data_IF_801382735116
#
_entry.id   IF_801382735116
#
_cell.length_a   1.000
_cell.length_b   1.000
_cell.length_c   1.000
_cell.angle_alpha   90.00
_cell.angle_beta   90.00
_cell.angle_gamma   90.00
#
_symmetry.space_group_name_H-M   'P 1'
#
loop_
_entity.id
_entity.type
_entity.pdbx_description
1 polymer ?
#
# COMPACT_ATOMS: atom_id res chain seq x y z
N UNK A 1 -31.46 -12.16 -13.78
CA UNK A 1 -30.90 -11.79 -12.75
C UNK A 1 -31.71 -11.14 -11.88
N UNK A 2 -31.95 -12.06 -10.86
CA UNK A 2 -33.56 -11.90 -10.21
C UNK A 2 -32.90 -10.13 -8.99
N UNK A 3 -34.22 -9.49 -8.80
CA UNK A 3 -33.67 -8.40 -8.25
C UNK A 3 -33.35 -7.62 -7.11
N UNK A 4 -32.55 -8.87 -6.58
CA UNK A 4 -32.18 -9.01 -4.95
C UNK A 4 -30.55 -9.64 -5.67
N UNK A 5 -30.11 -9.96 -6.26
CA UNK A 5 -29.04 -10.11 -7.15
C UNK A 5 -28.29 -8.90 -7.29
N UNK A 6 -29.70 -7.87 -8.41
CA UNK A 6 -28.89 -7.01 -8.37
C UNK A 6 -28.83 -5.55 -7.66
N UNK A 7 -29.26 -5.46 -6.99
CA UNK A 7 -29.21 -4.75 -5.77
C UNK A 7 -27.82 -5.03 -5.02
N UNK A 8 -27.29 -6.52 -4.91
CA UNK A 8 -26.04 -6.83 -4.24
C UNK A 8 -24.81 -6.53 -5.18
N UNK A 9 -25.01 -6.97 -6.42
CA UNK A 9 -24.23 -6.62 -7.34
C UNK A 9 -23.91 -4.79 -7.15
N UNK A 10 -24.69 -4.07 -6.91
CA UNK A 10 -24.93 -2.47 -7.28
C UNK A 10 -24.17 -1.96 -5.79
N UNK A 11 -24.61 -2.55 -4.73
CA UNK A 11 -23.94 -2.30 -3.61
C UNK A 11 -22.56 -2.64 -3.42
N UNK A 12 -21.81 -3.67 -4.20
CA UNK A 12 -20.46 -4.03 -3.59
C UNK A 12 -20.01 -3.02 -4.78
N UNK A 13 -20.40 -2.94 -6.23
CA UNK A 13 -19.70 -1.71 -6.96
C UNK A 13 -19.42 -0.79 -6.14
N UNK A 14 -20.72 0.24 -5.60
CA UNK A 14 -20.79 1.32 -4.94
C UNK A 14 -19.43 1.68 -4.06
N UNK A 15 -19.02 0.35 -3.07
CA UNK A 15 -19.28 0.12 -2.08
C UNK A 15 -17.38 0.28 -2.02
N UNK A 16 -17.14 -0.57 -3.30
CA UNK A 16 -15.31 -0.78 -4.22
C UNK A 16 -14.89 0.86 -4.60
N UNK A 17 -16.31 1.41 -5.24
CA UNK A 17 -15.68 2.51 -5.56
C UNK A 17 -15.16 3.55 -5.04
N UNK A 18 -16.43 3.80 -4.06
CA UNK A 18 -15.64 4.81 -2.52
C UNK A 18 -14.79 4.42 -2.08
N UNK A 19 -14.05 2.72 -1.45
CA UNK A 19 -12.82 2.26 -1.23
C UNK A 19 -11.64 2.94 -1.64
N UNK A 20 -11.91 3.03 -3.27
CA UNK A 20 -10.80 3.55 -4.41
C UNK A 20 -10.90 4.66 -4.77
N UNK A 21 -11.87 5.70 -3.95
CA UNK A 21 -12.00 6.82 -4.04
C UNK A 21 -12.54 7.47 -5.42
N UNK A 22 -12.85 6.55 -6.19
CA UNK A 22 -13.65 6.64 -7.51
C UNK A 22 -14.52 7.66 -7.81
N UNK A 23 -15.26 8.03 -6.44
CA UNK A 23 -16.26 9.19 -6.64
C UNK A 23 -15.91 10.69 -6.35
N UNK A 24 -14.56 11.00 -6.43
CA UNK A 24 -13.67 12.06 -6.52
C UNK A 24 -12.49 12.32 -5.23
N UNK A 25 -11.69 13.33 -5.88
CA UNK A 25 -11.44 14.84 -6.04
C UNK A 25 -10.32 14.78 -7.07
N UNK A 26 -9.70 13.47 -7.33
CA UNK A 26 -8.34 13.29 -8.36
C UNK A 26 -8.25 11.57 -8.56
N UNK A 27 -9.07 10.65 -8.74
CA UNK A 27 -8.92 9.57 -9.02
C UNK A 27 -8.92 9.20 -10.52
N UNK A 28 -8.61 7.80 -11.05
CA UNK A 28 -8.73 7.51 -12.35
C UNK A 28 -10.18 7.87 -12.99
N UNK A 29 -10.39 8.41 -14.01
CA UNK A 29 -11.94 8.64 -14.40
C UNK A 29 -12.48 7.45 -15.53
N UNK A 30 -12.91 6.59 -14.23
CA UNK A 30 -13.81 5.71 -14.75
C UNK A 30 -15.59 6.11 -14.44
N UNK A 31 -16.43 6.41 -14.75
CA UNK A 31 -18.12 6.66 -14.40
C UNK A 31 -18.38 5.31 -13.88
N UNK A 32 -19.23 5.28 -12.59
CA UNK A 32 -19.92 4.20 -12.26
C UNK A 32 -20.65 3.52 -13.20
N UNK A 33 -21.87 4.06 -14.11
CA UNK A 33 -22.53 3.07 -15.46
C UNK A 33 -21.55 2.91 -16.33
N UNK A 34 -20.29 3.31 -16.52
CA UNK A 34 -19.55 2.28 -16.77
C UNK A 34 -18.99 1.25 -16.48
N UNK A 35 -18.64 1.44 -15.29
CA UNK A 35 -18.05 -0.05 -14.44
C UNK A 35 -19.13 -0.85 -14.99
N UNK A 36 -20.29 -0.46 -14.24
CA UNK A 36 -21.80 -1.19 -14.23
C UNK A 36 -22.09 -1.91 -15.48
N UNK A 37 -22.10 -1.34 -16.34
CA UNK A 37 -21.94 -1.81 -17.78
C UNK A 37 -21.50 -2.89 -18.25
N UNK A 38 -19.84 -2.78 -17.84
CA UNK A 38 -19.07 -3.73 -18.69
C UNK A 38 -18.74 -4.76 -17.46
N UNK A 39 -18.77 -4.94 -16.20
CA UNK A 39 -19.56 -5.91 -15.56
C UNK A 39 -20.55 -6.73 -15.76
N UNK A 40 -21.64 -6.32 -16.18
CA UNK A 40 -23.15 -6.88 -16.44
C UNK A 40 -23.40 -6.98 -17.84
N UNK A 41 -22.44 -6.50 -18.94
CA UNK A 41 -22.87 -6.93 -20.40
C UNK A 41 -21.60 -7.13 -20.82
N UNK A 42 -20.45 -8.87 -20.83
CA UNK A 42 -18.93 -8.98 -21.12
C UNK A 42 -19.52 -9.18 -22.06
N UNK A 43 -20.43 -9.28 -23.30
CA UNK A 43 -20.56 -9.54 -24.86
C UNK A 43 -19.60 -9.11 -25.58
N UNK A 44 -18.96 -7.97 -25.31
CA UNK A 44 -18.06 -7.44 -26.46
C UNK A 44 -16.19 -7.64 -25.64
N UNK A 45 -15.67 -8.88 -25.95
CA UNK A 45 -14.52 -8.90 -25.57
C UNK A 45 -13.51 -8.09 -26.65
N UNK A 46 -13.38 -6.91 -26.48
CA UNK A 46 -12.18 -5.97 -27.18
C UNK A 46 -10.93 -5.75 -26.62
N UNK A 47 -10.29 -4.64 -27.21
CA UNK A 47 -9.16 -3.96 -26.50
C UNK A 47 -9.55 -3.39 -25.58
N UNK A 48 -10.84 -2.48 -25.88
CA UNK A 48 -11.16 -1.90 -24.35
C UNK A 48 -11.62 -2.71 -23.61
N UNK A 49 -12.21 -3.92 -23.50
CA UNK A 49 -11.99 -4.98 -22.38
C UNK A 49 -10.51 -5.24 -21.22
N UNK A 50 -9.83 -5.43 -22.04
CA UNK A 50 -8.14 -6.03 -21.44
C UNK A 50 -7.03 -5.24 -21.36
N UNK A 51 -7.74 -3.25 -21.78
CA UNK A 51 -7.70 -2.07 -21.14
C UNK A 51 -8.37 -2.23 -19.67
N UNK A 52 -9.31 -2.26 -19.71
CA UNK A 52 -10.35 -2.39 -18.52
C UNK A 52 -9.64 -2.82 -17.49
N UNK A 53 -9.85 -4.40 -17.47
CA UNK A 53 -9.48 -5.23 -16.58
C UNK A 53 -8.10 -4.63 -16.34
N UNK A 54 -6.99 -4.11 -17.06
CA UNK A 54 -5.65 -4.00 -16.09
C UNK A 54 -5.61 -3.52 -16.09
N UNK A 55 -6.81 -2.07 -16.08
CA UNK A 55 -7.07 -0.93 -14.89
C UNK A 55 -7.26 -1.07 -13.89
N UNK A 56 -8.52 -2.06 -14.01
CA UNK A 56 -9.16 -2.46 -12.55
C UNK A 56 -7.98 -2.97 -11.61
N UNK A 57 -6.80 -4.03 -12.11
CA UNK A 57 -5.61 -4.59 -11.45
C UNK A 57 -4.63 -3.78 -11.18
N UNK A 58 -4.32 -2.79 -12.18
CA UNK A 58 -3.79 -1.59 -11.09
C UNK A 58 -3.84 -0.78 -9.80
N UNK A 59 -5.12 -0.87 -9.50
CA UNK A 59 -5.61 -0.14 -8.41
C UNK A 59 -6.07 -1.43 -7.67
N UNK A 60 -5.62 -2.38 -7.67
CA UNK A 60 -6.06 -3.66 -6.89
C UNK A 60 -7.11 -3.78 -6.80
N UNK A 61 -8.22 -4.46 -7.79
CA UNK A 61 -9.30 -5.41 -8.04
C UNK A 61 -9.15 -5.60 -9.10
N UNK A 62 -9.64 -7.22 -8.66
CA UNK A 62 -9.34 -8.73 -9.79
C UNK A 62 -10.52 -9.01 -9.80
N UNK A 63 -10.92 -9.72 -10.65
CA UNK A 63 -11.88 -10.35 -10.91
C UNK A 63 -11.67 -12.26 -11.51
N UNK A 64 -13.24 -12.64 -10.94
CA UNK A 64 -13.65 -13.77 -11.58
C UNK A 64 -14.79 -13.75 -12.72
N UNK A 65 -14.44 -14.68 -13.25
CA UNK A 65 -15.83 -15.20 -14.10
C UNK A 65 -16.69 -16.16 -13.31
N UNK A 66 -17.84 -15.56 -13.19
CA UNK A 66 -19.05 -16.26 -12.81
C UNK A 66 -19.95 -16.97 -14.26
N UNK A 67 -21.07 -17.36 -13.24
CA UNK A 67 -22.27 -18.05 -14.74
C UNK A 67 -22.54 -17.43 -15.86
N UNK A 68 -22.92 -17.75 -17.27
CA UNK A 68 -23.34 -16.87 -18.41
C UNK A 68 -22.21 -16.10 -18.78
N UNK A 69 -21.03 -16.05 -18.45
CA UNK A 69 -20.27 -15.42 -19.06
C UNK A 69 -19.27 -13.93 -18.08
N UNK A 70 -20.66 -13.74 -17.11
CA UNK A 70 -20.76 -12.60 -16.47
C UNK A 70 -19.11 -12.10 -15.58
N UNK A 71 -18.56 -11.77 -14.89
CA UNK A 71 -17.58 -11.39 -14.81
C UNK A 71 -17.77 -10.43 -12.53
N UNK A 72 -17.13 -10.95 -12.21
CA UNK A 72 -17.62 -10.30 -10.38
C UNK A 72 -16.37 -9.72 -10.07
N UNK A 73 -15.89 -8.25 -9.94
CA UNK A 73 -14.86 -7.27 -9.62
C UNK A 73 -15.09 -7.58 -8.25
N UNK A 74 -13.69 -7.94 -7.59
CA UNK A 74 -13.41 -7.87 -6.26
C UNK A 74 -12.11 -7.61 -6.02
N UNK A 75 -12.00 -6.82 -4.72
CA UNK A 75 -10.53 -6.36 -4.23
C UNK A 75 -9.39 -7.08 -4.07
N UNK A 76 -8.40 -7.39 -4.35
CA UNK A 76 -7.27 -8.60 -4.48
C UNK A 76 -7.20 -8.84 -2.79
N UNK A 77 -7.94 -9.88 -2.37
CA UNK A 77 -7.67 -10.74 -1.64
C UNK A 77 -6.44 -10.48 -0.19
N UNK A 78 -5.25 -10.46 -1.38
CA UNK A 78 -4.11 -10.22 -0.46
C UNK A 78 -3.91 -8.58 -0.11
N UNK A 79 -4.67 -7.51 -0.56
CA UNK A 79 -4.61 -6.52 -0.16
C UNK A 79 -5.81 -5.81 0.81
N UNK A 80 -6.97 -6.84 0.87
CA UNK A 80 -8.44 -6.64 1.70
C UNK A 80 -7.76 -7.31 2.97
N UNK A 81 -6.69 -8.47 3.06
CA UNK A 81 -6.05 -8.97 3.97
C UNK A 81 -5.22 -8.18 5.08
N UNK A 82 -4.32 -7.50 3.86
CA UNK A 82 -2.88 -6.82 4.39
C UNK A 82 -3.64 -5.41 5.05
N UNK A 83 -4.97 -4.88 4.83
CA UNK A 83 -5.50 -3.98 5.13
C UNK A 83 -5.88 -3.87 6.46
N UNK A 84 -6.69 -5.40 6.72
CA UNK A 84 -7.69 -5.82 7.64
C UNK A 84 -6.69 -6.02 8.95
N UNK A 85 -5.26 -6.60 8.50
CA UNK A 85 -4.34 -7.12 9.34
C UNK A 85 -4.00 -5.50 10.24
N UNK A 86 -3.76 -4.63 9.35
CA UNK A 86 -3.38 -2.56 9.72
C UNK A 86 -4.36 -2.56 10.73
N UNK A 87 -5.98 -2.06 10.16
CA UNK A 87 -7.04 -1.79 10.25
C UNK A 87 -7.04 -2.35 11.94
N UNK A 88 -7.12 -3.79 12.09
CA UNK A 88 -7.40 -4.04 13.15
C UNK A 88 -5.81 -3.49 14.47
N UNK A 89 -4.83 -4.26 13.91
CA UNK A 89 -4.07 -3.70 14.85
C UNK A 89 -4.17 -2.16 15.42
N UNK A 90 -4.58 -1.35 14.46
CA UNK A 90 -4.36 -0.08 14.37
C UNK A 90 -5.77 0.58 15.73
N UNK A 91 -7.00 0.19 14.97
CA UNK A 91 -7.80 -0.30 15.94
C UNK A 91 -7.65 -0.51 17.74
N UNK A 92 -6.54 -1.47 18.12
CA UNK A 92 -6.19 -1.89 19.46
C UNK A 92 -4.85 -0.69 19.92
N UNK A 93 -4.53 -0.04 18.72
CA UNK A 93 -3.22 0.59 19.23
C UNK A 93 -4.40 2.09 19.95
N UNK A 94 -5.33 2.88 19.29
CA UNK A 94 -6.08 3.48 19.20
C UNK A 94 -7.12 3.16 20.36
N UNK A 95 -7.50 2.55 20.94
CA UNK A 95 -7.58 2.02 22.25
C UNK A 95 -6.59 2.32 23.30
N UNK A 96 -5.36 2.36 23.44
CA UNK A 96 -4.09 2.73 24.29
C UNK A 96 -4.03 3.81 24.07
N UNK A 97 -2.98 4.21 25.30
CA UNK A 97 -2.54 5.64 25.02
C UNK A 97 -1.01 5.69 24.52
N UNK A 98 -1.10 5.27 23.53
CA UNK A 98 0.54 4.96 22.71
C UNK A 98 0.50 6.09 21.64
N UNK A 99 1.78 6.99 22.33
CA UNK A 99 2.14 7.66 21.10
C UNK A 99 2.49 7.06 19.80
N UNK A 100 1.79 7.86 18.91
CA UNK A 100 2.12 6.72 17.40
C UNK A 100 3.21 8.17 16.60
N UNK A 101 4.06 7.83 15.94
CA UNK A 101 4.82 8.13 14.89
C UNK A 101 4.94 8.25 13.73
N UNK A 102 4.49 8.94 12.62
CA UNK A 102 4.28 8.33 11.05
C UNK A 102 6.22 8.72 10.76
N UNK A 103 6.41 8.05 9.89
CA UNK A 103 7.87 7.86 9.45
C UNK A 103 7.46 7.48 8.00
N UNK A 104 8.55 8.76 7.33
CA UNK A 104 8.13 8.72 5.64
C UNK A 104 10.03 8.87 5.47
N UNK A 105 9.68 8.72 4.01
CA UNK A 105 10.68 9.83 3.13
C UNK A 105 9.85 10.35 1.97
N UNK A 106 10.66 11.01 1.43
CA UNK A 106 10.78 11.99 0.10
C UNK A 106 11.79 12.07 -0.79
N UNK A 107 11.38 11.67 -2.01
CA UNK A 107 12.28 12.40 -3.16
C UNK A 107 12.34 13.46 -3.42
N UNK A 108 13.09 14.36 -3.76
CA UNK A 108 13.24 15.85 -4.12
C UNK A 108 13.92 15.63 -5.08
N UNK A 109 13.25 15.79 -6.35
CA UNK A 109 14.48 15.97 -7.86
C UNK A 109 14.63 17.71 -7.60
N UNK A 110 15.47 17.67 -8.91
CA UNK A 110 16.42 19.01 -9.42
C UNK A 110 14.85 20.21 -9.92
N UNK A 111 14.19 19.68 -10.20
CA UNK A 111 12.58 20.53 -10.77
C UNK A 111 11.84 20.72 -9.67
N UNK A 112 12.40 20.25 -7.65
CA UNK A 112 11.88 20.76 -6.97
C UNK A 112 10.10 20.00 -7.17
N UNK A 113 10.28 18.65 -7.22
CA UNK A 113 8.80 17.49 -7.19
C UNK A 113 9.04 16.74 -6.13
N UNK A 114 8.02 16.42 -5.75
CA UNK A 114 8.57 15.41 -4.74
C UNK A 114 7.58 14.05 -5.20
N UNK A 115 8.41 13.18 -4.84
CA UNK A 115 7.72 11.72 -5.29
C UNK A 115 8.02 10.60 -4.27
N UNK A 116 7.51 10.13 -4.25
CA UNK A 116 7.62 8.55 -3.27
C UNK A 116 8.67 7.80 -3.95
N UNK A 117 9.32 7.09 -3.03
CA UNK A 117 10.65 5.99 -3.97
C UNK A 117 10.15 4.80 -4.75
N UNK A 118 9.21 4.23 -4.77
CA UNK A 118 8.46 3.21 -5.31
C UNK A 118 8.20 3.68 -6.80
N UNK A 119 7.28 4.62 -6.91
CA UNK A 119 6.48 5.60 -8.08
C UNK A 119 7.86 5.38 -8.89
N UNK A 120 9.37 5.53 -8.72
CA UNK A 120 10.30 5.05 -9.99
C UNK A 120 10.95 4.10 -9.41
N UNK A 121 10.48 2.74 -9.11
CA UNK A 121 10.75 1.53 -9.40
C UNK A 121 12.16 1.13 -8.97
N UNK A 122 12.74 1.58 -7.86
CA UNK A 122 13.66 2.36 -7.60
C UNK A 122 14.82 0.77 -6.90
N UNK A 123 15.17 0.03 -8.32
CA UNK A 123 16.23 -1.10 -7.77
C UNK A 123 17.86 -0.36 -7.46
N UNK A 124 17.98 0.39 -7.04
CA UNK A 124 18.92 0.57 -6.45
C UNK A 124 19.97 1.24 -6.97
N UNK A 125 20.50 2.08 -6.99
CA UNK A 125 22.08 3.13 -7.28
C UNK A 125 22.25 4.02 -8.17
N UNK A 126 21.65 4.22 -9.43
CA UNK A 126 21.77 4.96 -10.41
C UNK A 126 20.72 6.39 -10.45
N UNK A 127 20.09 6.55 -9.39
CA UNK A 127 19.37 7.83 -9.60
C UNK A 127 19.36 9.30 -9.17
N UNK A 128 20.95 9.53 -8.89
CA UNK A 128 21.27 10.75 -8.33
C UNK A 128 22.16 11.34 -8.97
N UNK A 129 22.22 11.94 -10.36
CA UNK A 129 22.80 12.89 -10.99
C UNK A 129 21.50 13.97 -10.62
N UNK A 130 22.03 14.31 -9.26
CA UNK A 130 20.84 15.54 -8.67
C UNK A 130 20.07 15.81 -8.02
N UNK A 131 19.40 14.32 -7.45
CA UNK A 131 18.00 14.54 -6.66
C UNK A 131 18.52 14.14 -5.39
N UNK A 132 18.06 14.25 -4.12
CA UNK A 132 18.02 13.38 -2.52
C UNK A 132 16.27 13.21 -1.80
N UNK A 133 16.96 12.62 -0.54
CA UNK A 133 15.82 12.67 0.21
C UNK A 133 15.85 12.99 1.03
N UNK A 134 14.76 13.36 1.33
CA UNK A 134 14.14 13.62 2.92
C UNK A 134 13.77 13.10 4.17
N UNK A 135 14.33 12.11 5.18
CA UNK A 135 13.73 10.96 6.09
C UNK A 135 12.92 12.16 6.88
N UNK A 136 11.94 11.74 7.13
CA UNK A 136 10.87 12.92 8.22
C UNK A 136 9.94 11.80 9.20
N UNK A 137 9.73 12.29 10.05
CA UNK A 137 8.72 11.81 11.51
C UNK A 137 8.39 12.80 11.80
N UNK A 138 6.51 12.53 12.13
CA UNK A 138 5.59 13.67 12.57
C UNK A 138 4.69 12.47 13.86
N UNK A 139 4.47 13.42 14.16
CA UNK A 139 2.58 12.47 15.07
C UNK A 139 2.11 13.67 15.37
N UNK A 140 0.83 13.33 16.08
CA UNK A 140 -0.35 14.11 16.33
C UNK A 140 0.05 15.93 16.93
N UNK A 141 1.37 15.38 17.92
CA UNK A 141 1.96 16.74 18.08
C UNK A 141 2.33 17.46 17.71
N UNK A 142 3.05 16.99 16.26
CA UNK A 142 3.70 17.63 15.33
C UNK A 142 4.74 17.35 14.86
N UNK A 143 5.64 18.32 14.08
CA UNK A 143 6.65 17.46 13.27
C UNK A 143 7.68 16.99 14.88
N UNK A 144 8.77 15.69 14.44
CA UNK A 144 9.49 15.41 15.40
C UNK A 144 10.77 15.58 14.84
N UNK A 145 11.33 14.89 13.68
CA UNK A 145 12.58 15.01 12.88
C UNK A 145 12.10 14.73 11.86
N UNK A 146 13.60 15.48 10.61
CA UNK A 146 13.98 15.13 9.53
C UNK A 146 15.23 15.53 9.49
N UNK A 147 15.78 14.30 8.16
CA UNK A 147 17.28 14.66 7.85
C UNK A 147 17.18 14.43 6.11
N UNK A 148 17.96 15.63 5.40
CA UNK A 148 18.44 15.39 3.98
C UNK A 148 19.02 14.74 3.76
N UNK A 149 19.52 13.53 2.87
CA UNK A 149 20.32 12.47 2.60
C UNK A 149 20.36 12.32 0.73
N UNK A 150 21.80 12.92 0.47
CA UNK A 150 21.85 12.79 -0.71
C UNK A 150 22.18 11.65 -1.77
N UNK A 151 22.71 10.52 -0.91
CA UNK A 151 22.82 8.96 -1.77
C UNK A 151 22.49 8.05 -0.80
N UNK A 152 20.77 7.71 -0.34
CA UNK A 152 19.90 7.48 0.19
C UNK A 152 20.42 5.77 0.52
N UNK A 153 20.66 5.05 1.59
CA UNK A 153 20.53 3.62 1.26
C UNK A 153 19.70 3.07 1.95
N UNK A 154 19.42 1.69 2.46
CA UNK A 154 18.61 1.13 3.47
C UNK A 154 19.46 1.50 4.71
N UNK A 155 20.57 1.38 4.80
CA UNK A 155 21.97 1.55 6.16
C UNK A 155 21.54 2.84 6.54
N UNK A 156 21.42 4.11 5.23
CA UNK A 156 21.59 5.34 5.73
C UNK A 156 19.92 5.48 6.54
N UNK A 157 19.08 5.02 5.94
CA UNK A 157 17.60 5.20 6.52
C UNK A 157 17.74 4.44 8.02
N UNK A 158 18.58 3.18 7.73
CA UNK A 158 18.48 2.04 9.44
C UNK A 158 19.58 3.36 10.60
N UNK A 159 20.62 3.75 9.81
CA UNK A 159 21.11 4.73 10.84
C UNK A 159 20.40 5.88 11.52
N UNK A 160 19.55 6.56 10.58
CA UNK A 160 18.68 7.82 10.77
C UNK A 160 17.63 7.61 12.11
N UNK A 161 17.42 6.22 11.68
CA UNK A 161 16.00 5.74 12.84
C UNK A 161 16.88 5.22 14.11
N UNK A 162 17.73 4.61 14.22
CA UNK A 162 18.97 3.81 15.22
C UNK A 162 20.02 5.53 16.07
N UNK A 163 20.27 6.00 15.42
CA UNK A 163 21.02 7.46 15.82
C UNK A 163 20.42 8.33 16.09
N UNK A 164 19.34 9.26 15.62
CA UNK A 164 18.52 9.76 15.99
C UNK A 164 17.16 9.99 16.50
N UNK A 165 16.22 9.37 15.51
CA UNK A 165 14.94 9.32 15.52
C UNK A 165 14.68 8.35 17.04
N UNK A 166 14.88 7.07 17.27
CA UNK A 166 14.50 5.90 17.97
C UNK A 166 14.75 7.36 19.66
N UNK A 167 16.28 8.06 19.86
CA UNK A 167 16.29 8.27 21.26
C UNK A 167 15.31 9.43 21.44
N UNK A 168 15.03 10.17 20.33
CA UNK A 168 14.01 11.54 20.86
C UNK A 168 11.94 11.32 20.66
N UNK A 169 11.84 9.71 20.53
CA UNK A 169 10.94 9.05 20.69
C UNK A 169 10.46 8.91 21.98
N UNK A 170 8.98 9.54 22.61
CA UNK A 170 8.39 8.82 23.80
C UNK A 170 8.75 6.93 24.29
N UNK A 171 9.28 6.49 25.14
CA UNK A 171 9.03 5.50 25.78
C UNK A 171 7.82 4.20 25.31
N UNK A 172 8.08 3.38 24.54
CA UNK A 172 6.97 2.39 24.35
C UNK A 172 5.87 3.56 23.20
N UNK A 173 6.26 3.16 22.04
CA UNK A 173 5.59 3.91 21.24
C UNK A 173 5.21 3.31 19.78
N UNK A 174 4.49 3.66 19.15
CA UNK A 174 3.96 2.80 17.67
C UNK A 174 4.64 3.54 16.97
N UNK A 175 5.70 2.99 15.99
CA UNK A 175 6.28 3.57 14.56
C UNK A 175 5.45 2.97 13.37
N UNK A 176 4.78 3.98 12.61
CA UNK A 176 4.21 3.49 11.35
C UNK A 176 4.99 4.22 10.49
N UNK A 177 5.48 3.18 8.74
CA UNK A 177 5.62 3.38 8.03
C UNK A 177 5.16 2.68 6.60
N UNK A 178 5.73 3.08 5.66
CA UNK A 178 5.30 2.32 4.24
C UNK A 178 6.46 1.29 3.91
N UNK A 179 6.30 0.54 3.22
CA UNK A 179 6.51 -0.71 2.58
C UNK A 179 7.91 -0.61 1.65
N UNK A 180 7.88 0.71 2.07
CA UNK A 180 9.52 1.15 0.57
C UNK A 180 10.88 0.08 1.08
N UNK A 181 11.38 0.04 -0.16
CA UNK A 181 12.82 -0.42 -0.24
C UNK A 181 13.97 -0.19 0.57
N UNK A 182 13.82 1.20 0.86
CA UNK A 182 14.36 1.74 1.60
C UNK A 182 14.47 1.57 3.40
N UNK A 183 13.21 0.91 3.42
CA UNK A 183 12.93 0.40 5.04
C UNK A 183 13.00 -1.21 4.90
N UNK A 184 14.44 -1.88 4.16
CA UNK A 184 14.78 -3.17 4.25
C UNK A 184 13.48 -4.49 4.15
N UNK A 185 12.79 -3.29 3.34
CA UNK A 185 11.31 -4.62 3.05
C UNK A 185 11.23 -5.23 1.36
N UNK A 186 12.54 -4.93 0.95
CA UNK A 186 12.37 -5.33 -0.76
C UNK A 186 12.90 -6.85 -0.69
N UNK A 187 11.81 -7.32 -1.32
CA UNK A 187 11.78 -9.28 -1.99
C UNK A 187 13.07 -9.75 -1.68
N UNK A 188 13.20 -10.55 -1.23
CA UNK A 188 14.33 -11.17 -0.80
C UNK A 188 14.81 -11.92 -2.70
N UNK A 189 15.57 -11.58 -3.15
CA UNK A 189 16.23 -12.23 -4.69
C UNK A 189 14.85 -12.63 -5.40
N UNK A 190 14.38 -11.47 -6.66
CA UNK A 190 13.45 -11.37 -7.07
C UNK A 190 13.89 -12.81 -8.40
N UNK A 191 13.03 -14.27 -7.83
CA UNK A 191 13.14 -14.90 -9.19
C UNK A 191 11.74 -14.30 -9.59
N UNK A 192 11.78 -14.46 -11.16
CA UNK A 192 10.54 -14.15 -11.67
C UNK A 192 10.33 -15.53 -12.80
N UNK A 193 8.97 -15.29 -13.37
CA UNK A 193 8.64 -16.63 -14.73
C UNK A 193 9.63 -16.52 -15.68
N UNK A 194 10.56 -15.02 -15.96
CA UNK A 194 11.30 -15.29 -16.82
C UNK A 194 12.59 -16.01 -16.93
N UNK A 195 13.13 -16.16 -15.47
CA UNK A 195 14.39 -16.87 -14.91
C UNK A 195 14.51 -18.23 -15.26
N UNK A 196 15.60 -18.64 -15.39
CA UNK A 196 15.91 -19.82 -15.69
C UNK A 196 15.53 -21.59 -14.94
N UNK A 197 14.99 -22.14 -15.17
CA UNK A 197 15.10 -23.46 -14.02
C UNK A 197 16.29 -23.69 -13.45
N UNK A 198 17.48 -23.39 -13.40
CA UNK A 198 18.47 -23.62 -12.58
C UNK A 198 18.61 -22.48 -11.97
N UNK A 199 18.09 -21.16 -12.06
CA UNK A 199 18.29 -20.08 -11.31
C UNK A 199 17.32 -20.49 -10.22
N UNK A 200 16.14 -20.70 -10.35
CA UNK A 200 14.95 -20.95 -9.50
C UNK A 200 15.20 -22.37 -8.74
N UNK A 201 16.21 -22.76 -9.16
CA UNK A 201 16.72 -24.18 -8.45
C UNK A 201 17.91 -24.03 -7.75
N UNK A 202 18.72 -23.20 -8.22
CA UNK A 202 19.91 -22.01 -7.48
C UNK A 202 19.22 -21.43 -6.46
N UNK A 203 18.51 -20.79 -6.89
CA UNK A 203 17.05 -19.83 -5.14
C UNK A 203 16.80 -20.72 -4.30
N UNK A 204 16.13 -21.52 -4.69
CA UNK A 204 15.46 -22.76 -4.25
C UNK A 204 16.83 -23.26 -2.64
N UNK A 205 17.70 -24.10 -3.64
CA UNK A 205 19.31 -24.29 -2.67
C UNK A 205 19.77 -23.39 -1.57
N UNK A 206 19.98 -22.15 -2.67
CA UNK A 206 20.70 -20.77 -1.47
C UNK A 206 19.48 -20.56 0.23
N UNK A 207 18.24 -20.96 -0.31
CA UNK A 207 16.84 -20.72 0.65
C UNK A 207 17.01 -22.22 1.46
N UNK A 208 17.45 -23.07 1.19
CA UNK A 208 17.15 -24.25 1.71
C UNK A 208 15.75 -25.21 1.46
N UNK A 209 15.34 -24.98 0.37
CA UNK A 209 14.00 -25.19 -0.01
C UNK A 209 13.68 -26.96 -0.37
N UNK A 210 13.37 -27.45 -0.19
CA UNK A 210 13.42 -28.94 -0.74
C UNK A 210 12.73 -28.71 -1.99
N UNK A 211 12.79 -29.43 -3.54
CA UNK A 211 12.67 -29.27 -4.89
C UNK A 211 13.43 -30.66 -5.50
N UNK A 212 12.39 -30.95 -6.57
CA UNK A 212 13.24 -32.03 -7.00
C UNK A 212 13.37 -31.42 -9.00
N UNK A 213 14.38 -32.62 -9.52
CA UNK A 213 14.87 -32.34 -11.02
C UNK A 213 13.57 -32.65 -11.81
N UNK A 214 12.82 -33.13 -11.15
CA UNK A 214 11.64 -33.36 -12.37
C UNK A 214 10.27 -31.94 -12.37
N UNK A 215 10.32 -30.99 -11.32
CA UNK A 215 9.44 -29.89 -11.15
C UNK A 215 9.80 -29.18 -12.39
N UNK A 216 8.44 -28.54 -12.89
CA UNK A 216 8.57 -28.32 -13.93
C UNK A 216 8.23 -26.38 -13.40
N UNK A 217 8.79 -25.26 -14.68
CA UNK A 217 9.22 -24.07 -14.00
C UNK A 217 8.02 -23.57 -13.59
N UNK A 218 6.67 -23.94 -13.98
CA UNK A 218 5.55 -23.06 -13.27
C UNK A 218 5.47 -23.39 -11.84
N UNK A 219 5.66 -25.05 -11.59
CA UNK A 219 6.04 -25.65 -10.35
C UNK A 219 6.75 -25.25 -9.68
N UNK A 220 8.10 -24.86 -9.79
CA UNK A 220 9.63 -24.07 -8.95
C UNK A 220 9.32 -22.84 -8.69
N UNK A 221 8.71 -21.91 -9.54
CA UNK A 221 8.23 -20.46 -9.64
C UNK A 221 7.06 -20.33 -8.28
N UNK A 222 6.18 -21.42 -8.48
CA UNK A 222 4.80 -21.95 -7.13
C UNK A 222 5.68 -21.59 -5.98
N UNK A 223 6.21 -22.54 -5.89
CA UNK A 223 6.68 -23.25 -4.55
C UNK A 223 7.85 -22.13 -4.30
N UNK A 224 8.36 -21.27 -5.07
CA UNK A 224 9.42 -20.19 -4.49
C UNK A 224 8.40 -18.88 -4.32
N UNK A 225 7.50 -18.17 -4.99
CA UNK A 225 6.21 -17.81 -4.40
C UNK A 225 5.86 -17.51 -3.49
N UNK A 226 4.78 -19.19 -3.20
CA UNK A 226 4.72 -19.76 -1.67
C UNK A 226 5.45 -19.72 -0.39
N UNK A 227 6.87 -19.68 -0.79
CA UNK A 227 8.29 -19.97 0.26
C UNK A 227 8.41 -18.26 0.22
N UNK A 228 8.78 -17.35 -0.38
CA UNK A 228 8.47 -16.02 -0.79
C UNK A 228 7.99 -15.49 0.40
N UNK A 229 6.59 -15.66 0.09
CA UNK A 229 5.77 -15.00 1.12
C UNK A 229 5.64 -16.03 2.35
N UNK A 230 5.88 -17.00 2.94
CA UNK A 230 6.73 -17.59 3.73
C UNK A 230 8.24 -16.90 4.65
N UNK A 231 8.64 -16.37 4.21
CA UNK A 231 10.28 -16.06 4.07
C UNK A 231 10.45 -14.72 4.36
N UNK A 232 9.55 -14.08 4.95
CA UNK A 232 9.38 -12.28 5.25
C UNK A 232 10.84 -12.09 6.89
N UNK A 233 12.18 -12.47 6.17
CA UNK A 233 12.93 -12.07 7.18
C UNK A 233 12.49 -10.38 7.41
N UNK A 234 11.84 -10.90 8.56
CA UNK A 234 11.99 -8.93 9.20
C UNK A 234 12.74 -8.06 9.09
N UNK A 235 12.48 -7.00 8.81
CA UNK A 235 13.64 -5.80 8.29
C UNK A 235 14.13 -5.73 9.20
N UNK A 236 15.38 -5.40 9.22
CA UNK A 236 16.88 -5.17 10.26
C UNK A 236 15.79 -3.74 11.17
N UNK A 237 15.49 -2.62 10.20
CA UNK A 237 14.81 -1.52 10.89
C UNK A 237 13.47 -2.04 11.83
N UNK A 238 13.03 -2.93 11.58
CA UNK A 238 11.42 -3.32 12.66
C UNK A 238 11.98 -4.22 13.38
N UNK A 239 13.22 -5.07 13.55
CA UNK A 239 13.98 -5.95 14.39
C UNK A 239 14.53 -4.80 15.81
N UNK A 240 15.53 -3.82 14.99
CA UNK A 240 15.79 -2.74 16.12
C UNK A 240 14.91 -2.03 16.75
N UNK A 241 13.83 -1.23 16.08
CA UNK A 241 13.05 -0.58 16.81
C UNK A 241 12.38 -1.29 17.79
N UNK A 242 11.74 -2.66 17.51
CA UNK A 242 11.12 -3.54 18.27
C UNK A 242 11.90 -3.63 19.70
N UNK A 243 13.27 -3.82 19.61
CA UNK A 243 14.55 -4.22 20.49
C UNK A 243 14.78 -3.15 21.78
N UNK A 244 14.38 -1.49 20.99
CA UNK A 244 13.97 -0.89 21.60
C UNK A 244 12.90 -0.41 22.46
N UNK A 245 12.03 -1.35 22.58
CA UNK A 245 10.65 -1.23 23.13
C UNK A 245 9.67 -0.66 22.49
N UNK A 246 9.81 -0.30 21.17
CA UNK A 246 8.58 0.03 20.39
C UNK A 246 7.88 -0.82 19.75
N UNK A 247 7.07 -0.36 19.04
CA UNK A 247 5.89 -1.20 17.92
C UNK A 247 5.86 -0.85 17.10
N UNK A 248 6.18 -1.33 15.61
CA UNK A 248 6.10 -1.41 14.14
C UNK A 248 4.90 -1.61 13.80
N UNK A 249 4.29 -0.53 12.89
CA UNK A 249 3.45 -0.74 12.08
C UNK A 249 3.60 -0.84 10.75
N UNK A 250 3.01 -1.44 9.36
CA UNK A 250 3.54 -1.14 8.19
C UNK A 250 1.96 -0.94 7.12
N UNK A 251 2.48 0.14 6.78
CA UNK A 251 0.80 0.46 5.98
C UNK A 251 0.50 -0.32 4.88
N UNK A 252 -0.42 -0.63 4.88
CA UNK A 252 -1.14 -1.49 3.57
C UNK A 252 -1.07 -1.15 2.38
N UNK A 253 -0.67 -2.07 1.51
CA UNK A 253 -0.07 -1.52 -0.13
C UNK A 253 -1.17 -0.37 -0.73
N UNK A 254 -0.78 0.56 -1.41
CA UNK A 254 -2.21 1.04 -2.02
C UNK A 254 -2.73 2.13 -0.86
N UNK A 255 -2.71 1.86 -0.04
CA UNK A 255 -3.06 3.05 1.19
C UNK A 255 -2.25 3.77 2.01
N UNK A 256 -1.66 4.64 1.72
CA UNK A 256 -0.75 5.66 2.25
C UNK A 256 -1.53 6.95 2.77
N UNK A 257 -2.08 7.11 1.84
CA UNK A 257 -3.65 8.02 2.58
C UNK A 257 -4.22 7.44 4.14
N UNK A 258 -3.42 6.11 4.71
CA UNK A 258 -3.59 5.77 6.24
C UNK A 258 -2.44 6.72 6.81
N UNK A 259 -1.78 7.31 6.28
CA UNK A 259 -0.50 8.46 7.27
C UNK A 259 -0.64 9.59 6.74
N UNK A 260 -0.82 10.85 7.70
CA UNK A 260 -1.04 12.22 7.65
C UNK A 260 -0.26 13.23 7.13
N UNK A 261 1.30 12.41 6.21
CA UNK A 261 2.30 12.40 6.05
C UNK A 261 1.76 13.02 4.78
N UNK A 262 0.98 12.51 4.28
CA UNK A 262 0.86 12.71 2.71
C UNK A 262 -0.15 13.64 2.20
N UNK A 263 -0.61 14.16 2.97
CA UNK A 263 -1.56 15.72 2.50
C UNK A 263 -0.79 16.81 3.07
N UNK A 264 0.23 16.77 3.78
CA UNK A 264 1.54 17.90 4.16
C UNK A 264 2.25 17.71 2.97
N UNK A 265 2.79 16.91 1.87
CA UNK A 265 3.15 16.85 1.12
C UNK A 265 2.03 17.43 -0.18
N UNK A 266 1.18 16.98 -0.03
CA UNK A 266 0.07 17.85 -1.47
C UNK A 266 0.11 19.14 -0.71
N UNK A 267 0.37 19.76 0.43
CA UNK A 267 0.03 21.00 0.67
C UNK A 267 1.63 21.94 0.23
N UNK A 268 2.72 21.03 0.48
CA UNK A 268 3.95 21.60 0.11
C UNK A 268 3.82 21.88 -1.19
N UNK A 269 3.64 20.80 -2.06
CA UNK A 269 2.97 21.06 -3.77
C UNK A 269 2.68 22.25 -4.22
N UNK A 270 1.59 22.87 -3.37
CA UNK A 270 0.86 24.16 -3.90
C UNK A 270 1.74 24.97 -4.02
N UNK A 271 2.69 25.08 -3.31
CA UNK A 271 3.58 26.45 -3.06
C UNK A 271 4.80 26.00 -4.23
N UNK A 272 4.32 26.27 -5.54
CA UNK A 272 5.13 26.16 -6.74
C UNK A 272 6.59 27.54 -6.98
N UNK A 273 6.93 28.24 -5.50
CA UNK A 273 7.36 29.49 -5.57
C UNK A 273 8.60 29.09 -4.95
N UNK A 274 9.22 27.87 -4.53
CA UNK A 274 10.38 26.95 -4.27
C UNK A 274 11.61 27.62 -4.35
N UNK A 275 12.43 28.16 -4.46
CA UNK A 275 13.74 28.05 -5.17
C UNK A 275 15.10 26.93 -4.84
N UNK A 276 15.29 26.57 -5.74
CA UNK A 276 16.16 25.10 -5.13
C UNK A 276 17.17 26.09 -4.17
N UNK A 277 17.69 26.66 -3.98
CA UNK A 277 18.54 27.15 -2.98
C UNK A 277 18.51 27.77 -1.57
N UNK A 278 17.14 27.83 -1.49
CA UNK A 278 17.08 27.41 -0.52
C UNK A 278 15.76 26.47 0.18
N UNK A 279 15.31 25.99 -0.48
CA UNK A 279 14.10 24.48 -1.02
C UNK A 279 14.32 23.96 0.59
N UNK A 280 15.56 23.35 1.15
CA UNK A 280 15.57 22.46 2.48
C UNK A 280 15.08 23.00 3.72
N UNK A 281 15.36 24.76 4.00
CA UNK A 281 15.53 25.32 5.02
C UNK A 281 13.60 25.73 4.35
N UNK A 282 13.41 25.76 3.97
CA UNK A 282 11.88 26.05 3.04
C UNK A 282 11.00 24.86 3.59
N UNK A 283 11.57 24.16 3.10
CA UNK A 283 10.66 22.66 3.89
C UNK A 283 10.67 22.21 5.21
N UNK A 284 11.66 22.42 5.66
CA UNK A 284 11.87 22.26 7.08
C UNK A 284 11.04 23.33 7.82
N UNK A 285 11.54 24.81 7.53
CA UNK A 285 10.60 25.55 8.29
C UNK A 285 9.19 25.41 7.66
N UNK A 286 8.44 25.10 7.29
CA UNK A 286 7.15 24.58 6.53
C UNK A 286 6.85 23.66 8.02
N UNK A 287 7.14 22.65 7.75
CA UNK A 287 7.27 21.10 9.01
C UNK A 287 7.02 22.05 10.16
N UNK A 288 7.83 22.58 10.84
CA UNK A 288 8.12 23.75 12.18
C UNK A 288 7.13 24.49 11.95
N UNK A 289 6.51 25.34 11.27
CA UNK A 289 5.64 26.28 11.65
C UNK A 289 3.86 26.04 11.28
N UNK A 290 3.79 24.65 10.97
CA UNK A 290 2.44 24.12 10.90
C UNK A 290 1.90 23.46 12.44
N UNK A 291 0.81 24.56 12.75
CA UNK A 291 0.37 24.73 14.09
C UNK A 291 -0.04 22.89 14.34
N UNK A 292 0.12 23.34 16.11
CA UNK A 292 0.03 21.50 16.58
C UNK A 292 -1.63 21.07 15.90
N UNK A 293 -2.72 22.37 16.33
CA UNK A 293 -4.08 21.35 16.01
C UNK A 293 -4.07 21.11 14.30
N UNK A 294 -3.23 21.51 13.83
CA UNK A 294 -3.59 21.53 12.17
C UNK A 294 -3.02 18.98 12.04
N UNK A 295 -1.83 19.44 13.11
CA UNK A 295 -1.49 17.62 12.95
C UNK A 295 -2.18 17.14 13.46
N UNK A 296 -2.98 17.80 14.54
CA UNK A 296 -4.12 16.62 15.10
C UNK A 296 -5.34 16.42 13.96
N UNK A 297 -5.64 17.40 13.50
CA UNK A 297 -6.53 17.41 12.12
C UNK A 297 -6.56 16.24 11.23
N UNK A 298 -4.84 16.30 10.72
CA UNK A 298 -4.52 15.60 10.04
C UNK A 298 -4.90 13.79 10.39
N UNK A 299 -4.25 13.96 11.91
CA UNK A 299 -4.42 13.05 12.51
C UNK A 299 -5.58 12.19 12.77
N UNK A 300 -6.65 13.12 13.49
CA UNK A 300 -7.86 12.90 13.29
C UNK A 300 -9.21 12.37 12.15
N UNK A 301 -8.70 13.07 10.94
CA UNK A 301 -8.76 12.79 9.60
C UNK A 301 -8.65 11.01 9.27
N UNK A 302 -7.34 11.14 9.25
CA UNK A 302 -6.59 9.49 9.65
C UNK A 302 -7.49 8.45 10.20
N UNK A 303 -7.80 8.64 11.65
CA UNK A 303 -8.73 8.13 12.46
C UNK A 303 -10.19 7.65 11.77
N UNK A 304 -10.83 8.88 11.41
CA UNK A 304 -11.74 8.88 10.61
C UNK A 304 -12.15 8.00 9.32
N UNK A 305 -10.87 7.71 8.30
CA UNK A 305 -10.91 7.03 7.25
C UNK A 305 -10.68 5.87 7.88
N UNK A 306 -9.75 5.24 8.93
CA UNK A 306 -9.68 3.96 9.66
C UNK A 306 -11.14 3.45 9.72
N UNK A 307 -11.98 4.35 10.41
CA UNK A 307 -13.33 3.75 10.65
C UNK A 307 -13.88 3.63 9.38
N UNK A 308 -13.77 4.36 8.63
CA UNK A 308 -14.71 4.42 7.46
C UNK A 308 -14.42 2.98 6.30
N UNK A 309 -13.04 2.32 6.30
CA UNK A 309 -12.76 1.71 5.59
C UNK A 309 -12.69 0.05 6.50
N UNK A 310 -13.50 0.25 7.37
CA UNK A 310 -13.75 -0.76 8.58
C UNK A 310 -15.01 -0.88 8.15
N UNK A 311 -16.10 -0.14 8.16
CA UNK A 311 -17.57 0.33 7.68
C UNK A 311 -17.45 -0.69 6.38
N UNK A 312 -16.89 -0.45 5.45
CA UNK A 312 -16.90 -0.23 3.85
C UNK A 312 -16.46 -1.50 3.96
N UNK A 313 -15.19 -2.33 4.46
CA UNK A 313 -14.83 -3.87 4.44
C UNK A 313 -16.30 -4.48 4.89
N UNK A 314 -17.10 -4.38 5.98
CA UNK A 314 -18.05 -4.99 6.40
C UNK A 314 -19.26 -5.18 5.74
N UNK A 315 -19.71 -4.44 5.13
CA UNK A 315 -20.43 -3.84 3.94
C UNK A 315 -20.28 -4.88 2.63
N UNK A 316 -19.11 -4.77 2.15
CA UNK A 316 -18.51 -5.13 1.04
C UNK A 316 -18.52 -6.99 1.43
N UNK A 317 -18.13 -7.37 2.29
CA UNK A 317 -17.73 -9.02 3.03
C UNK A 317 -19.22 -9.48 2.98
N UNK A 318 -20.37 -8.53 3.40
CA UNK A 318 -21.76 -9.30 3.83
C UNK A 318 -22.10 -9.09 2.68
N UNK A 319 -22.42 -8.32 1.22
CA UNK A 319 -22.61 -8.27 0.30
C UNK A 319 -22.12 -9.37 -0.56
N UNK A 320 -20.73 -9.37 -0.89
CA UNK A 320 -20.22 -10.58 -1.42
C UNK A 320 -20.83 -11.83 -0.97
N UNK A 321 -20.70 -12.45 0.78
CA UNK A 321 -20.73 -13.51 0.35
C UNK A 321 -22.55 -14.00 0.37
N UNK A 322 -23.50 -12.91 0.68
CA UNK A 322 -24.64 -13.45 0.17
C UNK A 322 -24.53 -13.36 -1.46
N UNK A 323 -23.91 -12.47 -2.29
CA UNK A 323 -24.23 -12.80 -3.53
C UNK A 323 -23.24 -14.26 -4.32
N UNK A 324 -22.69 -15.02 -3.43
CA UNK A 324 -21.81 -16.04 -3.39
C UNK A 324 -22.96 -17.27 -3.05
N UNK A 325 -23.54 -16.93 -2.55
CA UNK A 325 -24.43 -18.06 -2.01
C UNK A 325 -25.62 -18.41 -2.96
N UNK A 326 -26.01 -16.79 -3.32
CA UNK A 326 -27.14 -17.34 -4.26
C UNK A 326 -27.13 -18.13 -5.54
N UNK A 327 -25.71 -17.38 -6.35
CA UNK A 327 -25.18 -18.04 -7.27
C UNK A 327 -24.62 -19.41 -7.16
N UNK A 328 -24.25 -20.02 -6.36
CA UNK A 328 -24.20 -21.25 -5.74
C UNK A 328 -25.20 -22.10 -5.75
N UNK A 329 -26.45 -21.64 -4.86
CA UNK A 329 -27.91 -21.66 -5.64
C UNK A 329 -28.46 -22.16 -6.76
N UNK A 330 -28.22 -21.79 -7.59
CA UNK A 330 -28.75 -21.12 -8.94
C UNK A 330 -27.94 -22.31 -9.97
N UNK A 331 -26.53 -23.10 -9.07
CA UNK A 331 -25.85 -23.46 -10.60
C UNK A 331 -26.29 -25.02 -9.72
N UNK A 332 -26.95 -25.68 -8.78
CA UNK A 332 -27.46 -26.20 -8.21
C UNK A 332 -28.84 -26.81 -8.70
N UNK A 333 -29.11 -25.53 -9.42
CA UNK A 333 -30.62 -25.65 -9.73
C UNK A 333 -30.79 -25.66 -11.25
N UNK A 334 -29.48 -25.84 -11.87
CA UNK A 334 -29.19 -26.12 -13.09
C UNK A 334 -28.71 -27.02 -13.66
N UNK A 335 -28.40 -27.82 -12.90
CA UNK A 335 -28.16 -29.60 -12.67
C UNK A 335 -28.72 -30.07 -12.63
#
# INVERSE_FOLDING_TARGET
MEPIIKADLENIIINLLQKCQLEGETPMQIPLEDVERRILEPSTRGMNYYHFIHNMNMIGIDHQTIINGKMLLMEDPKITFERSLFLNKMKKIRQSDLMIYYVSERIIDDKCNFEKPWVRNCKTLKLFTNGHVFFHAISKQGFMNGIFCYTPTEYDFYKWIVDILLPSLKTESVIVFDNSPLHGTSKPNKISMFDTKDEMRKWLRENNIPHTNSMKKSELYRLIENCMCSMNTVPQVDRVIKANGHHVVRLPTHFEDLSPIDQIWQDIKKFQSLSQADLHNSILKYFLEIPTVVYTQLYDKVVKKENTLIELDDKIEHALDEFLKELKITEIVLE
#
